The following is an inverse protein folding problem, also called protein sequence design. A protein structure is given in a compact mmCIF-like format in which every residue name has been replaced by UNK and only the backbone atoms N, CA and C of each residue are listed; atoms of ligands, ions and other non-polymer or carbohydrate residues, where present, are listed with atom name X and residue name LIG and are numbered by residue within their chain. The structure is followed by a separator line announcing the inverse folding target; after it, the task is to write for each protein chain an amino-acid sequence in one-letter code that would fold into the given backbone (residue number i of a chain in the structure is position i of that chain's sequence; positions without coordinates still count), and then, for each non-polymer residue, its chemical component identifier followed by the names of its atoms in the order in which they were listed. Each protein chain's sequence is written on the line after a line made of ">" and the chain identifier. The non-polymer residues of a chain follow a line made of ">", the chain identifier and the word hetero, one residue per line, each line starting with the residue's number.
data_IF_446625784629
#
_entry.id   IF_446625784629
#
_cell.length_a   1.000
_cell.length_b   1.000
_cell.length_c   1.000
_cell.angle_alpha   90.00
_cell.angle_beta   90.00
_cell.angle_gamma   90.00
#
_symmetry.space_group_name_H-M   'P 1'
#
loop_
_entity.id
_entity.type
_entity.pdbx_description
1 polymer ?
#
# COMPACT_ATOMS: atom_id res chain seq x y z
N UNK A 1 -2.01 8.93 19.47
CA UNK A 1 -2.13 8.39 18.56
C UNK A 1 -3.03 8.38 17.59
N UNK A 2 -4.12 9.43 17.00
CA UNK A 2 -4.81 9.62 16.43
C UNK A 2 -3.76 10.17 15.42
N UNK A 3 -3.06 10.88 15.24
CA UNK A 3 -1.62 11.39 14.18
C UNK A 3 -1.13 10.27 13.07
N UNK A 4 -0.51 9.17 14.72
CA UNK A 4 0.00 8.21 13.69
C UNK A 4 -0.94 7.51 12.81
N UNK A 5 -2.19 6.88 13.17
CA UNK A 5 -3.09 6.50 12.63
C UNK A 5 -3.56 7.11 10.94
N UNK A 6 -3.42 8.24 11.60
CA UNK A 6 -3.87 9.34 10.05
C UNK A 6 -2.33 9.47 9.51
N UNK A 7 -1.37 9.21 9.70
CA UNK A 7 -0.16 9.01 8.88
C UNK A 7 -0.03 7.75 8.13
N UNK A 8 -0.55 6.64 8.93
CA UNK A 8 -0.80 5.43 8.19
C UNK A 8 -1.79 5.17 7.56
N UNK A 9 -2.97 6.12 7.30
CA UNK A 9 -4.15 5.73 6.47
C UNK A 9 -3.38 6.89 4.92
N UNK A 10 -2.95 8.30 5.33
CA UNK A 10 -2.30 8.92 4.09
C UNK A 10 -1.26 7.76 3.59
N UNK A 11 -0.61 7.51 4.50
CA UNK A 11 0.79 6.66 3.36
C UNK A 11 0.20 5.61 2.99
N UNK A 12 -0.81 4.67 3.15
CA UNK A 12 -1.57 3.79 2.66
C UNK A 12 -2.27 4.78 1.29
N UNK A 13 -2.46 5.20 1.68
CA UNK A 13 -3.87 5.81 0.05
C UNK A 13 -2.54 6.74 -0.92
N UNK A 14 -1.52 6.86 -0.31
CA UNK A 14 0.11 7.10 -1.32
C UNK A 14 0.17 5.92 -1.86
N UNK A 15 0.39 5.08 -1.32
CA UNK A 15 0.69 3.89 -1.74
C UNK A 15 0.60 3.20 -2.57
N UNK A 16 -1.15 3.00 -2.49
CA UNK A 16 -2.28 2.50 -3.54
C UNK A 16 -2.55 3.18 -4.67
N UNK A 17 -2.74 4.56 -3.95
CA UNK A 17 -2.71 5.91 -5.36
C UNK A 17 -1.60 5.73 -6.61
N UNK A 18 -0.52 5.87 -5.91
CA UNK A 18 0.73 5.91 -6.70
C UNK A 18 0.76 4.23 -7.60
N UNK A 19 0.48 3.35 -6.36
CA UNK A 19 0.66 2.30 -7.29
C UNK A 19 -0.08 1.91 -8.74
N UNK A 20 -1.28 2.51 -8.24
CA UNK A 20 -2.59 2.62 -9.09
C UNK A 20 -1.72 3.51 -10.31
N UNK A 21 -1.73 4.52 -9.96
CA UNK A 21 -0.90 5.72 -11.21
C UNK A 21 0.01 4.75 -11.66
N UNK A 22 0.91 4.78 -11.15
CA UNK A 22 2.16 3.51 -11.60
C UNK A 22 1.36 2.61 -13.16
N UNK A 23 0.50 2.23 -12.70
CA UNK A 23 -0.26 1.05 -13.81
C UNK A 23 -1.23 2.07 -14.67
N UNK A 24 -0.96 2.72 -14.77
CA UNK A 24 -1.61 4.02 -15.82
C UNK A 24 -0.41 5.11 -16.70
N UNK A 25 0.23 5.36 -15.90
CA UNK A 25 1.45 6.00 -16.60
C UNK A 25 2.60 5.47 -17.51
N UNK A 26 2.97 6.12 -18.91
CA UNK A 26 3.89 5.56 -19.96
C UNK A 26 5.49 6.34 -19.80
N UNK A 27 6.46 5.87 -19.42
CA UNK A 27 7.87 6.80 -19.96
C UNK A 27 8.29 7.79 -18.72
N UNK A 28 8.50 8.70 -18.79
CA UNK A 28 9.41 9.19 -17.45
C UNK A 28 8.40 9.19 -16.15
N UNK A 29 7.42 9.72 -16.24
CA UNK A 29 6.14 9.42 -15.46
C UNK A 29 6.01 8.47 -14.19
N UNK A 30 6.37 7.18 -15.31
CA UNK A 30 6.43 5.86 -14.02
C UNK A 30 7.72 6.20 -13.08
N UNK A 31 8.86 6.48 -12.96
CA UNK A 31 9.87 6.47 -12.53
C UNK A 31 9.58 7.77 -11.54
N UNK A 32 8.93 8.78 -11.49
CA UNK A 32 7.93 9.92 -10.91
C UNK A 32 7.68 9.13 -10.05
N UNK A 33 6.25 8.48 -10.32
CA UNK A 33 5.66 8.17 -9.58
C UNK A 33 6.14 7.17 -8.46
N UNK A 34 7.12 6.31 -9.13
CA UNK A 34 7.97 5.15 -8.93
C UNK A 34 8.94 5.78 -7.36
N UNK A 35 9.18 6.94 -7.41
CA UNK A 35 10.14 7.67 -6.13
C UNK A 35 8.71 7.96 -5.77
N UNK A 36 7.65 8.49 -5.82
CA UNK A 36 6.82 8.85 -5.03
C UNK A 36 5.73 7.73 -4.01
N UNK A 37 5.92 6.56 -4.83
CA UNK A 37 5.28 5.19 -3.92
C UNK A 37 6.40 5.41 -2.57
N UNK A 38 7.74 4.92 -3.23
CA UNK A 38 8.82 4.62 -2.03
C UNK A 38 8.96 5.43 -0.97
N UNK A 39 8.60 7.00 -1.48
CA UNK A 39 7.72 8.15 -0.37
C UNK A 39 7.14 7.51 0.54
N UNK A 40 5.66 7.15 0.29
CA UNK A 40 4.84 6.38 0.90
C UNK A 40 5.03 5.14 2.00
N UNK A 41 6.05 4.37 1.10
CA UNK A 41 6.72 3.39 1.85
C UNK A 41 7.38 3.34 2.79
N UNK A 42 8.34 4.65 2.90
CA UNK A 42 9.30 4.92 3.88
C UNK A 42 8.15 5.76 5.18
N UNK A 43 7.58 6.53 4.75
CA UNK A 43 6.41 6.67 5.63
C UNK A 43 5.44 5.65 6.71
N UNK A 44 5.24 4.40 5.42
CA UNK A 44 4.40 3.53 5.84
C UNK A 44 5.55 2.47 7.41
N UNK A 45 6.65 2.55 6.80
CA UNK A 45 7.84 2.34 7.64
C UNK A 45 8.22 2.78 8.98
N UNK A 46 8.19 4.04 9.00
CA UNK A 46 8.05 4.94 9.79
C UNK A 46 7.25 5.25 10.64
N UNK A 47 5.54 5.01 10.48
CA UNK A 47 4.55 4.58 11.07
C UNK A 47 4.77 3.31 11.84
N UNK A 48 5.21 1.99 11.49
CA UNK A 48 5.29 0.75 12.47
C UNK A 48 6.36 1.27 13.41
N UNK A 49 7.71 2.11 13.04
CA UNK A 49 8.32 1.93 14.75
C UNK A 49 7.65 2.72 15.38
N UNK A 50 6.94 4.16 14.90
CA UNK A 50 6.37 4.26 16.24
C UNK A 50 4.97 3.56 16.91
N UNK A 51 4.61 2.81 16.00
CA UNK A 51 3.61 1.90 17.05
C UNK A 51 4.22 0.74 17.56
N UNK A 52 5.09 0.22 17.09
CA UNK A 52 6.36 -0.97 17.63
C UNK A 52 7.41 0.34 19.49
N UNK A 53 7.10 1.43 19.32
CA UNK A 53 7.57 2.31 20.42
C UNK A 53 6.42 2.12 21.34
N UNK A 54 4.87 2.37 21.18
CA UNK A 54 3.98 2.29 22.04
C UNK A 54 3.65 0.76 22.28
N UNK A 55 4.45 -0.05 22.21
CA UNK A 55 4.00 -1.45 22.25
C UNK A 55 2.39 -2.04 21.82
N UNK A 56 1.97 -1.27 20.61
CA UNK A 56 1.09 -1.98 20.26
C UNK A 56 1.61 -3.17 19.53
N UNK A 57 0.52 -4.37 19.92
CA UNK A 57 0.37 -5.73 18.51
C UNK A 57 0.05 -5.48 17.34
N UNK A 58 0.79 -4.68 16.17
CA UNK A 58 0.33 -4.31 14.93
C UNK A 58 0.74 -5.16 13.63
N UNK A 59 1.47 -6.02 14.35
CA UNK A 59 2.70 -6.91 13.58
C UNK A 59 1.75 -7.47 12.32
N UNK A 60 0.58 -8.16 12.46
CA UNK A 60 -0.48 -9.12 11.83
C UNK A 60 -0.55 -8.13 11.03
N UNK A 61 -1.50 -6.94 10.88
CA UNK A 61 -1.69 -5.47 10.18
C UNK A 61 -0.79 -5.58 9.27
N UNK A 62 0.43 -4.99 9.75
CA UNK A 62 1.56 -5.32 8.61
C UNK A 62 2.27 -5.61 7.89
N UNK A 63 2.08 -7.15 8.24
CA UNK A 63 2.35 -8.64 7.37
C UNK A 63 1.17 -8.09 6.09
N UNK A 64 -0.07 -8.23 6.35
CA UNK A 64 -0.70 -8.37 5.64
C UNK A 64 -1.10 -7.88 4.48
N UNK A 65 -0.88 -5.90 4.74
CA UNK A 65 -0.30 -5.25 3.89
C UNK A 65 0.96 -5.34 3.08
N UNK A 66 2.20 -6.09 3.60
CA UNK A 66 3.09 -6.26 2.97
C UNK A 66 2.45 -7.64 1.75
N UNK A 67 1.75 -8.04 2.22
CA UNK A 67 1.69 -9.19 1.15
C UNK A 67 0.87 -8.52 0.44
N UNK A 68 -0.04 -7.37 0.45
CA UNK A 68 -1.05 -7.07 -0.60
C UNK A 68 0.33 -6.40 -1.44
N UNK A 69 1.49 -5.66 -1.14
CA UNK A 69 2.47 -4.91 -1.42
C UNK A 69 3.29 -6.07 -2.15
N UNK A 70 3.42 -7.09 -2.08
CA UNK A 70 4.07 -8.16 -3.02
C UNK A 70 3.11 -8.65 -3.92
N UNK A 71 1.93 -8.46 -3.90
CA UNK A 71 0.74 -8.91 -5.13
C UNK A 71 1.28 -8.44 -5.80
N UNK A 72 1.45 -6.99 -5.63
CA UNK A 72 1.90 -6.08 -6.76
C UNK A 72 2.94 -6.40 -7.45
N UNK A 73 3.94 -6.49 -6.75
CA UNK A 73 5.41 -6.82 -7.22
C UNK A 73 5.57 -7.60 -8.55
N UNK A 74 4.79 -8.52 -9.02
CA UNK A 74 4.64 -9.20 -9.99
C UNK A 74 4.28 -8.24 -11.74
N UNK A 75 2.85 -7.69 -11.05
CA UNK A 75 2.15 -6.78 -11.73
C UNK A 75 2.86 -5.65 -12.49
N UNK A 76 4.26 -5.05 -11.71
CA UNK A 76 4.96 -4.50 -12.03
C UNK A 76 6.07 -4.36 -12.72
N UNK A 77 6.61 -5.51 -11.97
CA UNK A 77 7.75 -6.08 -13.03
C UNK A 77 7.17 -6.86 -14.37
N UNK A 78 6.00 -7.23 -14.74
CA UNK A 78 5.80 -7.24 -15.96
C UNK A 78 5.53 -6.16 -16.63
N UNK A 79 4.54 -4.80 -16.19
CA UNK A 79 5.03 -3.56 -16.55
C UNK A 79 6.39 -3.25 -16.77
N UNK A 80 7.33 -3.65 -15.96
CA UNK A 80 8.50 -2.97 -16.24
C UNK A 80 8.99 -4.09 -17.51
N UNK A 81 9.40 -4.82 -17.86
CA UNK A 81 9.43 -5.94 -18.59
C UNK A 81 8.68 -5.30 -20.08
N UNK A 82 7.22 -5.08 -19.95
CA UNK A 82 6.77 -4.65 -21.06
C UNK A 82 7.10 -3.35 -21.59
N UNK A 83 7.71 -2.70 -20.77
CA UNK A 83 8.47 -1.21 -21.00
C UNK A 83 9.86 -0.86 -21.59
N UNK A 84 10.44 -2.35 -21.46
CA UNK A 84 11.62 -2.87 -21.69
C UNK A 84 11.52 -3.26 -23.04
N UNK A 85 10.70 -3.11 -23.57
CA UNK A 85 10.13 -4.30 -24.95
C UNK A 85 10.49 -5.85 -25.04
N UNK A 86 10.26 -6.27 -23.94
CA UNK A 86 10.75 -7.83 -24.38
C UNK A 86 9.40 -8.50 -24.06
N UNK A 87 8.23 -7.82 -23.47
CA UNK A 87 6.70 -8.65 -23.25
C UNK A 87 6.04 -7.73 -24.22
N UNK A 88 4.63 -8.32 -25.10
CA UNK A 88 4.05 -7.37 -25.24
C UNK A 88 2.72 -8.10 -24.65
N UNK A 89 1.68 -7.06 -23.96
CA UNK A 89 1.03 -7.09 -22.74
C UNK A 89 -0.33 -6.64 -23.21
N UNK A 90 -1.12 -7.22 -24.14
CA UNK A 90 -2.79 -6.37 -24.41
C UNK A 90 -3.15 -5.07 -22.87
N UNK A 91 -3.01 -3.83 -23.26
CA UNK A 91 -3.03 -3.05 -22.52
C UNK A 91 -4.47 -2.91 -21.69
N UNK A 92 -5.73 -3.78 -22.44
CA UNK A 92 -7.05 -3.66 -21.68
C UNK A 92 -7.13 -5.07 -20.40
N UNK A 93 -6.46 -6.29 -21.00
CA UNK A 93 -6.18 -6.86 -19.65
C UNK A 93 -5.55 -6.66 -18.68
N UNK A 94 -4.76 -5.64 -18.87
CA UNK A 94 -3.70 -5.25 -17.63
C UNK A 94 -4.77 -4.40 -16.84
N UNK A 95 -5.40 -3.21 -17.87
CA UNK A 95 -6.22 -2.76 -17.15
C UNK A 95 -6.81 -2.83 -15.94
N UNK A 96 -7.81 -4.58 -16.61
CA UNK A 96 -8.74 -5.08 -15.62
C UNK A 96 -8.13 -6.07 -14.78
N UNK A 97 -6.77 -6.37 -14.86
CA UNK A 97 -5.98 -7.08 -13.66
C UNK A 97 -5.87 -6.26 -12.50
N UNK A 98 -5.79 -4.55 -12.70
CA UNK A 98 -5.18 -3.86 -12.04
C UNK A 98 -5.90 -3.18 -11.08
N UNK A 99 -7.14 -3.07 -12.01
CA UNK A 99 -8.31 -2.34 -11.44
C UNK A 99 -9.09 -3.52 -10.15
N UNK A 100 -8.82 -4.63 -10.87
CA UNK A 100 -9.15 -5.93 -9.76
C UNK A 100 -8.13 -5.89 -8.16
N UNK A 101 -7.00 -6.13 -8.56
CA UNK A 101 -6.00 -5.63 -7.19
C UNK A 101 -6.03 -4.87 -6.78
N UNK A 102 -6.53 -3.52 -7.39
CA UNK A 102 -6.43 -2.28 -6.17
C UNK A 102 -7.88 -2.38 -6.04
N UNK A 103 -8.84 -3.11 -6.31
CA UNK A 103 -10.13 -3.34 -5.29
C UNK A 103 -9.89 -4.24 -4.24
N UNK A 104 -9.51 -5.13 -4.51
CA UNK A 104 -9.41 -5.91 -3.57
C UNK A 104 -8.02 -5.39 -2.63
N UNK A 105 -7.17 -4.51 -2.82
CA UNK A 105 -6.49 -4.34 -1.60
C UNK A 105 -6.97 -2.74 -0.85
N UNK A 106 -7.70 -2.18 -1.66
CA UNK A 106 -8.12 -0.93 -0.87
C UNK A 106 -9.48 -1.28 -0.10
N UNK A 107 -10.39 -2.97 -0.18
CA UNK A 107 -11.19 -3.45 0.35
C UNK A 107 -10.30 -3.94 1.68
N UNK A 108 -9.42 -4.80 1.32
CA UNK A 108 -8.51 -5.61 2.45
C UNK A 108 -7.72 -4.68 3.73
N UNK A 109 -7.54 -3.06 2.59
CA UNK A 109 -6.76 -2.52 3.56
C UNK A 109 -7.32 -1.48 4.36
N UNK A 110 -8.92 -1.27 4.15
CA UNK A 110 -9.80 -0.36 4.34
C UNK A 110 -10.32 -1.35 5.85
N UNK A 111 -10.44 -2.76 5.56
CA UNK A 111 -10.50 -3.69 6.81
C UNK A 111 -9.85 -3.45 7.61
N UNK A 112 -8.94 -3.82 7.42
CA UNK A 112 -7.06 -3.88 8.22
C UNK A 112 -6.98 -2.52 8.67
N UNK A 113 -7.48 -1.46 8.45
CA UNK A 113 -7.20 -0.32 8.82
C UNK A 113 -8.55 -0.16 10.05
N UNK A 114 -9.72 -0.25 9.74
CA UNK A 114 -10.85 -0.57 10.94
C UNK A 114 -10.36 -1.04 11.79
N UNK A 115 -10.02 -2.56 11.59
CA UNK A 115 -9.90 -3.20 12.91
C UNK A 115 -8.50 -2.89 13.22
N UNK A 116 -7.91 -2.70 13.00
CA UNK A 116 -6.20 -1.69 13.52
C UNK A 116 -7.21 -0.53 14.58
N UNK A 117 -8.04 0.20 14.55
CA UNK A 117 -8.91 1.67 15.00
C UNK A 117 -8.93 1.20 16.12
N UNK A 118 -10.14 -0.11 15.61
CA UNK A 118 -11.43 -0.84 17.12
C UNK A 118 -9.87 -1.45 17.80
N UNK A 119 -8.92 -1.99 17.48
CA UNK A 119 -7.97 -2.82 18.57
C UNK A 119 -7.35 -1.72 19.08
N UNK A 120 -6.62 -0.39 18.54
CA UNK A 120 -6.01 0.04 19.20
C UNK A 120 -7.06 1.23 20.52
N UNK A 121 -8.60 1.79 20.14
CA UNK A 121 -9.33 2.19 20.64
C UNK A 121 -9.75 0.76 22.27
N UNK A 122 -9.87 0.02 21.69
CA UNK A 122 -10.04 -1.57 22.72
C UNK A 122 -9.27 -1.10 23.66
N UNK A 123 -8.37 -1.21 23.59
CA UNK A 123 -6.93 -1.41 24.52
C UNK A 123 -6.87 0.13 25.53
N UNK A 124 -7.41 1.23 24.77
CA UNK A 124 -6.98 2.62 25.72
C UNK A 124 -8.19 2.85 26.67
N UNK A 125 -8.91 1.95 26.23
CA UNK A 125 -9.99 1.73 27.78
C UNK A 125 -10.45 0.75 28.79
N UNK A 126 -9.02 -0.26 28.69
CA UNK A 126 -9.17 -1.25 29.56
C UNK A 126 -7.77 -0.51 30.52
N UNK A 127 -7.09 0.49 29.88
CA UNK A 127 -6.32 0.83 30.89
C UNK A 127 -6.38 2.80 32.06
N UNK A 128 -8.48 2.30 31.88
CA UNK A 128 -8.83 3.79 32.87
C UNK A 128 -9.42 2.95 33.83
#
# INVERSE_FOLDING_TARGET
>A
MKKNFILFIVALVIIFGFITALQMVKGVLFFGALVLMHCGVILYIYTKKQFKKAQIDIKKHYTTENILMALYLPVLAAKLLSNFGVISIDNDVKRIIVFCITGVAVVVSFINCVLMYKNVKKRTQISH
#
